data_IF_904517006191
#
_entry.id   IF_904517006191
#
_cell.length_a   1.000
_cell.length_b   1.000
_cell.length_c   1.000
_cell.angle_alpha   90.00
_cell.angle_beta   90.00
_cell.angle_gamma   90.00
#
_symmetry.space_group_name_H-M   'P 1'
#
loop_
_entity.id
_entity.type
_entity.pdbx_description
1 polymer ?
#
# COMPACT_ATOMS: atom_id res chain seq x y z
N UNK A 1 15.75 32.67 0.49
CA UNK A 1 17.57 32.46 0.85
C UNK A 1 17.80 31.68 2.09
N UNK A 2 19.71 30.99 2.05
CA UNK A 2 19.93 31.03 2.82
C UNK A 2 20.17 31.20 4.64
N UNK A 3 19.87 32.31 4.37
CA UNK A 3 19.32 33.46 6.00
C UNK A 3 18.27 33.08 6.03
N UNK A 4 17.72 33.50 5.55
CA UNK A 4 16.05 33.16 5.55
C UNK A 4 15.67 31.77 6.20
N UNK A 5 16.50 30.51 5.72
CA UNK A 5 15.49 29.70 6.32
C UNK A 5 16.85 28.88 7.62
N UNK A 6 18.05 29.83 7.44
CA UNK A 6 18.91 29.74 9.01
C UNK A 6 18.16 30.44 10.29
N UNK A 7 17.33 31.61 9.51
CA UNK A 7 16.43 32.27 10.82
C UNK A 7 14.89 31.62 11.44
N UNK A 8 14.41 30.84 10.10
CA UNK A 8 13.11 29.71 10.38
C UNK A 8 13.44 29.06 11.76
N UNK A 9 14.53 28.31 11.15
CA UNK A 9 14.97 26.87 11.65
C UNK A 9 15.38 27.38 13.33
N UNK A 10 15.84 28.38 13.22
CA UNK A 10 16.40 28.91 14.45
C UNK A 10 15.64 29.08 15.49
N UNK A 11 14.49 29.82 14.87
CA UNK A 11 12.89 30.00 15.48
C UNK A 11 11.71 29.25 15.44
N UNK A 12 12.25 27.71 15.51
CA UNK A 12 11.05 26.79 15.49
C UNK A 12 11.27 26.23 16.92
N UNK A 13 10.27 26.37 17.67
CA UNK A 13 10.28 25.59 18.95
C UNK A 13 9.46 23.88 18.77
N UNK A 14 9.29 23.45 17.71
CA UNK A 14 9.01 22.53 17.67
C UNK A 14 9.14 21.71 16.19
N UNK A 15 9.62 20.60 16.14
CA UNK A 15 9.52 19.59 14.92
C UNK A 15 8.92 18.61 15.44
N UNK A 16 7.95 18.58 13.81
CA UNK A 16 6.80 17.30 13.89
C UNK A 16 7.65 16.60 12.74
N UNK A 17 7.52 14.93 13.61
CA UNK A 17 7.60 13.76 12.59
C UNK A 17 7.04 13.07 12.42
N UNK A 18 5.85 13.26 11.24
CA UNK A 18 5.27 12.56 10.65
C UNK A 18 5.62 11.25 10.62
N UNK A 19 5.02 10.44 10.35
CA UNK A 19 5.21 8.82 9.75
C UNK A 19 6.29 8.35 10.04
N UNK A 20 6.81 8.80 12.07
CA UNK A 20 8.34 8.32 12.24
C UNK A 20 8.68 7.07 11.98
N UNK A 21 7.71 5.57 11.73
CA UNK A 21 8.15 4.16 11.45
C UNK A 21 9.01 4.11 10.72
N UNK A 22 8.50 4.84 9.10
CA UNK A 22 8.88 5.06 8.29
C UNK A 22 10.61 5.64 7.66
N UNK A 23 11.05 6.80 9.01
CA UNK A 23 12.70 6.54 9.12
C UNK A 23 13.03 5.80 10.24
N UNK A 24 13.12 4.69 11.09
CA UNK A 24 13.39 4.06 12.13
C UNK A 24 14.46 3.01 11.13
N UNK A 25 14.55 2.77 9.64
CA UNK A 25 15.38 2.22 9.50
C UNK A 25 15.51 2.40 7.55
N UNK A 26 17.19 2.26 7.34
CA UNK A 26 17.15 2.67 6.01
C UNK A 26 17.96 4.05 5.50
N UNK A 27 18.33 4.17 4.28
CA UNK A 27 19.03 5.23 4.62
C UNK A 27 18.57 7.05 4.33
N UNK A 28 17.00 7.00 4.06
CA UNK A 28 16.23 7.81 4.19
C UNK A 28 16.03 7.88 6.16
N UNK A 29 15.72 7.42 6.63
CA UNK A 29 15.93 7.56 7.97
C UNK A 29 17.44 8.34 8.30
N UNK A 30 18.33 7.62 8.42
CA UNK A 30 19.72 8.18 8.34
C UNK A 30 19.99 9.65 8.03
N UNK A 31 19.48 9.90 6.94
CA UNK A 31 19.32 11.39 5.86
C UNK A 31 18.69 12.10 6.60
N UNK A 32 17.36 11.77 6.89
CA UNK A 32 16.63 12.49 8.12
C UNK A 32 17.13 12.77 9.21
N UNK A 33 17.66 12.22 9.92
CA UNK A 33 18.63 12.22 11.76
C UNK A 33 19.71 13.26 11.45
N UNK A 34 20.49 13.18 10.05
CA UNK A 34 21.31 13.89 9.94
C UNK A 34 21.41 14.99 9.64
N UNK A 35 19.95 15.55 8.85
CA UNK A 35 19.34 17.13 9.12
C UNK A 35 18.95 17.73 10.26
N UNK A 36 18.34 16.96 11.36
CA UNK A 36 17.71 17.03 12.79
C UNK A 36 18.69 17.65 12.90
N UNK A 37 20.20 17.01 13.14
CA UNK A 37 21.37 17.27 13.89
C UNK A 37 21.50 18.31 13.51
N UNK A 38 21.55 18.85 12.14
CA UNK A 38 21.86 20.26 11.48
C UNK A 38 21.21 21.11 12.28
N UNK A 39 19.85 20.68 12.07
CA UNK A 39 19.04 22.10 12.97
C UNK A 39 19.53 22.40 14.15
N UNK A 40 19.35 21.31 15.14
CA UNK A 40 20.13 21.30 16.41
C UNK A 40 21.28 22.44 16.69
N UNK A 41 22.19 22.16 15.38
CA UNK A 41 23.43 22.94 15.18
C UNK A 41 23.00 23.97 15.17
N UNK A 42 22.16 24.69 14.54
CA UNK A 42 22.01 25.99 14.31
C UNK A 42 21.18 26.74 15.04
N UNK A 43 19.85 26.21 15.71
CA UNK A 43 19.14 26.58 16.71
C UNK A 43 20.01 26.87 17.68
N UNK A 44 19.78 28.30 19.02
CA UNK A 44 20.29 28.43 19.90
C UNK A 44 19.14 28.06 21.74
N UNK A 45 18.69 27.35 20.86
CA UNK A 45 18.00 26.09 21.76
C UNK A 45 17.41 25.38 21.09
N UNK A 46 17.25 23.73 21.73
CA UNK A 46 17.07 22.78 20.42
C UNK A 46 15.59 22.85 20.84
N UNK A 47 14.84 22.63 19.24
CA UNK A 47 13.61 22.78 19.16
C UNK A 47 12.72 21.51 19.86
N UNK A 48 11.83 21.22 20.49
CA UNK A 48 11.15 19.79 21.25
C UNK A 48 10.66 18.83 19.68
N UNK A 49 11.00 18.08 20.12
CA UNK A 49 10.66 17.13 19.16
C UNK A 49 9.43 16.28 19.22
N UNK A 50 8.64 16.09 17.93
CA UNK A 50 7.38 15.20 18.16
C UNK A 50 7.62 14.20 16.87
N UNK A 51 7.29 12.99 17.47
CA UNK A 51 7.14 11.78 16.32
C UNK A 51 5.55 11.77 16.54
N UNK A 52 5.06 11.38 15.34
CA UNK A 52 3.52 10.95 15.08
C UNK A 52 3.82 9.40 14.04
N UNK A 53 2.84 8.40 14.70
CA UNK A 53 3.09 7.25 13.50
C UNK A 53 1.64 6.59 14.72
N UNK A 54 0.85 5.86 13.20
CA UNK A 54 -0.44 5.27 13.75
C UNK A 54 0.17 3.43 13.96
N UNK A 55 1.33 3.77 13.90
CA UNK A 55 2.04 2.12 13.95
C UNK A 55 3.28 2.01 14.43
N UNK A 56 3.88 1.55 15.24
CA UNK A 56 5.44 1.48 15.79
C UNK A 56 5.73 0.38 16.41
N UNK A 57 6.23 -0.70 15.66
CA UNK A 57 6.68 -1.92 16.30
C UNK A 57 7.47 -2.27 17.54
N UNK A 58 8.62 -0.91 17.27
CA UNK A 58 9.49 -1.31 18.88
C UNK A 58 9.73 0.92 19.01
N UNK A 59 9.20 0.84 20.16
CA UNK A 59 8.78 2.27 20.80
C UNK A 59 10.14 2.71 21.30
N UNK A 60 10.94 1.41 21.87
CA UNK A 60 12.62 2.20 22.42
C UNK A 60 13.36 2.54 20.65
N UNK A 61 13.06 1.97 19.86
CA UNK A 61 13.99 2.42 18.85
C UNK A 61 13.52 3.57 18.32
N UNK A 62 11.73 4.15 18.26
CA UNK A 62 11.72 5.32 17.85
C UNK A 62 12.28 6.88 18.60
N UNK A 63 11.97 6.21 20.04
CA UNK A 63 13.01 7.06 20.97
C UNK A 63 13.90 7.11 21.22
N UNK A 64 14.60 6.57 20.78
CA UNK A 64 16.46 6.41 20.63
C UNK A 64 17.04 7.35 19.42
N UNK A 65 15.96 6.94 18.39
CA UNK A 65 16.06 7.79 17.27
C UNK A 65 15.04 9.13 17.02
N UNK A 66 14.23 9.10 17.38
CA UNK A 66 14.04 10.97 17.91
C UNK A 66 15.14 11.87 18.93
N UNK A 67 15.40 11.15 19.92
CA UNK A 67 16.39 12.03 20.78
C UNK A 67 17.50 10.90 21.10
N UNK A 68 18.50 10.96 19.91
CA UNK A 68 19.63 9.54 20.40
C UNK A 68 20.18 9.86 21.84
N UNK A 69 20.61 10.92 22.35
CA UNK A 69 21.18 11.00 23.62
C UNK A 69 20.53 10.91 25.09
N UNK A 70 19.55 11.39 24.98
CA UNK A 70 18.62 10.53 26.28
C UNK A 70 17.35 9.99 25.50
N UNK A 71 17.13 9.27 25.34
CA UNK A 71 15.94 8.04 24.15
C UNK A 71 14.63 8.29 25.94
N UNK A 72 15.37 7.76 27.13
CA UNK A 72 14.52 8.04 28.23
C UNK A 72 13.87 8.91 28.24
N UNK A 73 14.25 10.16 28.04
CA UNK A 73 13.29 11.60 28.39
C UNK A 73 12.35 11.52 27.27
N UNK A 74 11.84 10.78 26.49
CA UNK A 74 10.35 11.08 25.18
C UNK A 74 9.70 10.28 25.74
N UNK A 75 8.34 11.52 26.24
CA UNK A 75 7.25 11.12 26.49
C UNK A 75 6.52 10.00 25.39
N UNK A 76 6.31 8.78 25.74
CA UNK A 76 5.18 7.97 24.93
C UNK A 76 4.06 7.91 25.26
N UNK A 77 3.26 8.81 24.19
CA UNK A 77 1.84 8.81 24.13
C UNK A 77 0.73 7.47 23.55
N UNK A 78 0.40 6.78 24.00
CA UNK A 78 -0.34 5.80 23.33
C UNK A 78 -1.91 5.79 23.00
N UNK A 79 -2.87 6.14 22.15
CA UNK A 79 -4.16 5.92 22.45
C UNK A 79 -4.20 4.38 22.74
N UNK A 80 -5.40 4.19 23.48
CA UNK A 80 -5.60 2.76 23.83
C UNK A 80 -7.13 3.07 22.91
N UNK A 81 -7.08 2.06 21.54
CA UNK A 81 -8.12 1.89 20.55
C UNK A 81 -8.47 0.96 20.83
N UNK A 82 -9.71 0.55 20.97
CA UNK A 82 -10.53 -0.65 20.69
C UNK A 82 -10.18 -1.14 18.87
N UNK A 83 -8.85 -1.98 18.71
CA UNK A 83 -9.40 -2.30 17.48
C UNK A 83 -10.11 -2.86 16.80
N UNK A 84 -10.56 -2.35 15.47
CA UNK A 84 -12.02 -3.35 14.87
C UNK A 84 -11.59 -4.89 14.93
N UNK A 85 -12.88 -5.45 15.15
CA UNK A 85 -12.41 -6.57 14.30
C UNK A 85 -12.03 -6.47 13.18
N UNK A 86 -10.77 -7.35 12.79
CA UNK A 86 -10.29 -7.93 11.69
C UNK A 86 -10.29 -9.09 11.19
N UNK A 87 -10.98 -9.48 10.08
CA UNK A 87 -11.30 -10.77 8.92
C UNK A 87 -10.32 -10.33 8.15
N UNK A 88 -9.44 -11.49 8.10
CA UNK A 88 -8.44 -11.90 7.24
C UNK A 88 -8.46 -13.45 6.53
N UNK A 89 -8.48 -13.12 5.31
CA UNK A 89 -8.11 -14.25 4.45
C UNK A 89 -7.14 -14.43 3.53
N UNK A 90 -6.41 -15.57 3.48
CA UNK A 90 -5.22 -15.67 3.00
C UNK A 90 -5.42 -16.68 1.70
N UNK A 91 -4.99 -16.32 0.66
CA UNK A 91 -5.78 -17.81 -0.30
C UNK A 91 -3.97 -17.56 -1.34
N UNK A 92 -4.01 -19.45 -1.66
CA UNK A 92 -2.62 -19.14 -2.22
C UNK A 92 -3.60 -19.73 -3.59
N UNK A 93 -2.93 -19.41 -5.28
CA UNK A 93 -2.93 -19.72 -6.29
C UNK A 93 -1.28 -20.10 -6.81
N UNK A 94 -1.54 -21.67 -7.46
CA UNK A 94 -0.27 -22.21 -8.20
C UNK A 94 -0.50 -21.89 -9.38
N UNK A 95 0.75 -21.45 -10.20
CA UNK A 95 0.67 -21.57 -11.48
C UNK A 95 0.48 -23.33 -12.52
N UNK A 96 0.24 -22.76 -13.37
CA UNK A 96 0.45 -24.51 -13.83
C UNK A 96 1.39 -24.70 -13.97
N UNK A 97 1.80 -25.55 -14.33
CA UNK A 97 3.36 -26.25 -14.84
C UNK A 97 3.20 -25.67 -16.16
N UNK A 98 4.55 -24.87 -16.21
CA UNK A 98 5.43 -24.61 -17.33
C UNK A 98 5.12 -26.03 -18.75
N UNK A 99 4.17 -26.40 -19.36
CA UNK A 99 4.33 -27.49 -20.39
C UNK A 99 5.94 -27.44 -21.06
N UNK A 100 6.21 -26.10 -21.48
CA UNK A 100 7.65 -25.88 -21.81
C UNK A 100 8.96 -25.83 -21.46
N UNK A 101 8.81 -26.91 -20.19
CA UNK A 101 9.89 -26.79 -18.52
C UNK A 101 10.48 -28.22 -19.23
N UNK A 102 11.65 -28.48 -19.98
CA UNK A 102 12.56 -29.62 -19.96
C UNK A 102 12.57 -31.11 -18.85
N UNK A 103 11.97 -30.55 -17.55
CA UNK A 103 11.64 -31.86 -16.60
C UNK A 103 10.17 -32.30 -16.28
N UNK A 104 9.53 -31.56 -17.23
CA UNK A 104 7.95 -31.93 -17.14
C UNK A 104 7.68 -32.60 -18.46
N UNK A 105 8.77 -32.88 -19.52
CA UNK A 105 8.59 -33.50 -20.67
C UNK A 105 8.19 -34.61 -20.52
N UNK A 106 8.72 -35.56 -19.67
CA UNK A 106 8.67 -36.84 -19.16
C UNK A 106 6.93 -37.68 -19.03
N UNK A 107 6.15 -37.09 -19.49
CA UNK A 107 4.93 -38.48 -19.51
C UNK A 107 3.77 -37.94 -20.75
N UNK A 108 3.68 -37.72 -21.50
CA UNK A 108 3.19 -37.13 -22.56
C UNK A 108 3.29 -37.58 -23.97
N UNK A 109 3.49 -39.03 -24.24
CA UNK A 109 3.74 -39.55 -25.68
C UNK A 109 2.50 -39.60 -26.26
N UNK A 110 2.13 -38.98 -27.16
CA UNK A 110 0.57 -38.96 -27.76
C UNK A 110 -0.20 -37.59 -28.03
N UNK A 111 -0.04 -36.66 -28.90
CA UNK A 111 -1.01 -35.75 -29.51
C UNK A 111 -0.56 -35.37 -31.06
N UNK A 112 -1.13 -35.36 -31.80
CA UNK A 112 -0.59 -35.72 -33.15
C UNK A 112 -1.00 -34.48 -33.71
N UNK A 113 -0.03 -33.81 -34.61
CA UNK A 113 0.09 -32.81 -35.19
C UNK A 113 -1.41 -32.41 -36.33
N UNK A 114 -2.38 -31.62 -35.16
CA UNK A 114 -3.68 -30.84 -36.29
C UNK A 114 -2.97 -29.45 -35.49
N UNK A 115 -2.72 -28.41 -36.22
CA UNK A 115 -2.33 -27.12 -35.82
C UNK A 115 -3.85 -26.06 -36.54
N UNK A 116 -4.72 -26.17 -35.70
CA UNK A 116 -5.83 -24.90 -35.86
C UNK A 116 -5.91 -24.69 -34.37
N UNK A 117 -5.79 -23.43 -35.10
CA UNK A 117 -5.23 -21.76 -34.01
C UNK A 117 -5.98 -21.89 -32.91
N UNK A 118 -6.49 -22.69 -31.84
CA UNK A 118 -7.62 -22.40 -30.99
C UNK A 118 -6.69 -22.99 -29.72
N UNK A 119 -5.73 -22.83 -29.43
CA UNK A 119 -5.05 -23.86 -28.43
C UNK A 119 -5.78 -22.84 -27.03
N UNK A 120 -5.63 -23.37 -26.27
CA UNK A 120 -6.53 -22.59 -24.65
C UNK A 120 -4.88 -22.09 -24.09
N UNK A 121 -5.13 -20.10 -23.95
CA UNK A 121 -4.01 -19.88 -23.45
C UNK A 121 -4.20 -19.80 -21.96
N UNK A 122 -3.13 -20.42 -21.79
CA UNK A 122 -2.52 -21.00 -20.43
C UNK A 122 -2.77 -19.57 -19.59
N UNK A 123 -3.93 -20.35 -18.49
CA UNK A 123 -3.72 -19.61 -17.51
C UNK A 123 -2.92 -19.32 -16.33
N UNK A 124 -2.66 -18.21 -16.10
CA UNK A 124 -1.53 -17.97 -15.20
C UNK A 124 -2.22 -17.57 -13.70
N UNK A 125 -1.34 -17.45 -12.68
CA UNK A 125 -1.92 -17.68 -11.42
C UNK A 125 -2.56 -16.10 -10.87
N UNK A 126 -2.30 -15.12 -11.78
CA UNK A 126 -2.98 -13.62 -11.86
C UNK A 126 -4.18 -13.64 -12.35
N UNK A 127 -4.55 -14.69 -13.43
CA UNK A 127 -5.77 -14.70 -13.87
C UNK A 127 -6.98 -15.19 -12.97
N UNK A 128 -6.25 -16.29 -11.84
CA UNK A 128 -7.66 -16.53 -11.24
C UNK A 128 -7.57 -15.82 -9.67
N UNK A 129 -6.71 -15.22 -9.30
CA UNK A 129 -6.57 -13.81 -8.48
C UNK A 129 -7.79 -13.26 -8.93
N UNK A 130 -7.54 -12.73 -10.16
CA UNK A 130 -8.85 -11.79 -11.20
C UNK A 130 -9.93 -12.49 -10.58
N UNK A 131 -10.09 -13.53 -11.21
CA UNK A 131 -11.86 -13.95 -10.98
C UNK A 131 -12.27 -13.93 -9.37
N UNK A 132 -11.41 -14.35 -8.77
CA UNK A 132 -12.20 -13.87 -7.08
C UNK A 132 -12.01 -12.72 -7.06
N UNK A 133 -11.13 -11.56 -7.25
CA UNK A 133 -11.54 -10.42 -6.72
C UNK A 133 -12.56 -9.54 -7.58
N UNK A 134 -12.79 -10.15 -8.91
CA UNK A 134 -14.08 -9.89 -9.49
C UNK A 134 -15.40 -10.37 -9.18
N UNK A 135 -15.27 -11.38 -8.72
CA UNK A 135 -16.71 -11.70 -7.79
C UNK A 135 -16.30 -11.38 -5.96
N UNK A 136 -15.64 -11.19 -5.52
CA UNK A 136 -15.16 -10.37 -3.93
C UNK A 136 -15.84 -8.91 -3.90
N UNK A 137 -15.43 -8.41 -4.87
CA UNK A 137 -15.16 -7.16 -4.79
C UNK A 137 -15.78 -5.71 -5.46
N UNK A 138 -16.64 -6.35 -6.41
CA UNK A 138 -17.59 -5.52 -7.21
C UNK A 138 -18.95 -5.44 -5.96
N UNK A 139 -18.92 -3.90 -6.58
CA UNK A 139 -20.63 -2.95 -6.07
C UNK A 139 -19.92 -2.31 -5.01
N UNK A 140 -19.05 -2.21 -4.57
CA UNK A 140 -18.22 -1.15 -3.83
C UNK A 140 -16.74 -0.91 -3.82
N UNK A 141 -16.51 0.38 -2.75
CA UNK A 141 -15.27 0.84 -3.09
C UNK A 141 -14.16 -0.31 -2.03
N UNK A 142 -13.36 -0.62 -2.72
CA UNK A 142 -11.98 -1.15 -2.28
C UNK A 142 -10.61 -0.42 -2.52
N UNK A 143 -10.03 -1.36 -1.45
CA UNK A 143 -8.62 -1.39 -2.41
C UNK A 143 -8.00 -2.48 -2.90
N UNK A 144 -6.74 -2.45 -4.09
CA UNK A 144 -6.21 -3.70 -4.09
C UNK A 144 -4.61 -3.53 -4.76
N UNK A 145 -3.89 -3.77 -3.78
CA UNK A 145 -2.17 -3.30 -3.17
C UNK A 145 -1.83 -4.37 -4.39
N UNK A 146 -0.61 -3.87 -5.33
CA UNK A 146 -0.07 -5.14 -5.85
C UNK A 146 1.67 -4.58 -5.31
N UNK A 147 2.20 -5.53 -5.84
CA UNK A 147 4.33 -5.19 -5.22
C UNK A 147 4.70 -4.64 -6.89
N UNK A 148 4.04 -4.05 -7.51
CA UNK A 148 4.71 -3.47 -8.81
C UNK A 148 3.53 -2.55 -9.44
N UNK A 149 3.93 -1.78 -10.31
CA UNK A 149 3.45 -1.11 -11.31
C UNK A 149 2.51 -2.30 -12.65
N UNK A 150 3.72 -3.20 -13.00
CA UNK A 150 3.49 -4.04 -13.69
C UNK A 150 2.53 -4.89 -13.19
N UNK A 151 2.10 -5.44 -11.92
CA UNK A 151 1.32 -6.27 -10.96
C UNK A 151 -0.02 -5.61 -11.49
N UNK A 152 0.21 -4.41 -10.84
CA UNK A 152 -1.13 -3.43 -10.76
C UNK A 152 -1.76 -3.01 -12.23
N UNK A 153 -1.20 -2.87 -13.05
CA UNK A 153 -1.67 -3.01 -14.64
C UNK A 153 -2.51 -4.15 -14.78
N UNK A 154 -1.53 -5.05 -15.17
CA UNK A 154 -1.97 -6.17 -15.59
C UNK A 154 -3.39 -6.67 -14.61
N UNK A 155 -3.20 -6.53 -13.32
CA UNK A 155 -4.50 -6.91 -12.59
C UNK A 155 -5.22 -5.92 -12.95
N UNK A 156 -5.66 -4.86 -13.12
CA UNK A 156 -6.39 -3.84 -13.58
C UNK A 156 -7.28 -4.05 -15.00
N UNK A 157 -6.13 -4.34 -15.84
CA UNK A 157 -6.40 -5.13 -17.15
C UNK A 157 -7.84 -6.36 -17.32
N UNK A 158 -6.97 -7.42 -16.31
CA UNK A 158 -7.79 -8.68 -16.10
C UNK A 158 -9.21 -8.38 -15.29
N UNK A 159 -9.41 -7.58 -14.61
CA UNK A 159 -10.66 -7.63 -14.03
C UNK A 159 -10.96 -5.92 -14.88
N UNK A 160 -10.83 -5.60 -15.47
CA UNK A 160 -11.87 -4.76 -16.75
C UNK A 160 -11.99 -6.02 -17.79
N UNK A 161 -11.24 -6.45 -18.38
CA UNK A 161 -12.13 -7.47 -19.36
C UNK A 161 -12.93 -8.44 -18.74
N UNK A 162 -12.93 -8.88 -17.33
CA UNK A 162 -14.23 -9.42 -16.73
C UNK A 162 -15.44 -9.05 -16.69
N UNK A 163 -14.97 -7.88 -16.67
CA UNK A 163 -16.27 -6.81 -16.76
C UNK A 163 -16.97 -6.64 -17.89
N UNK A 164 -16.14 -6.43 -19.07
CA UNK A 164 -16.47 -6.28 -20.22
C UNK A 164 -17.23 -7.49 -20.90
N UNK A 165 -16.88 -8.82 -20.32
CA UNK A 165 -17.03 -10.19 -20.70
C UNK A 165 -18.57 -10.58 -19.98
N UNK A 166 -18.45 -9.86 -18.85
CA UNK A 166 -19.88 -9.69 -17.87
C UNK A 166 -20.99 -9.08 -18.42
N UNK A 167 -20.67 -7.71 -19.12
CA UNK A 167 -21.83 -6.93 -19.87
C UNK A 167 -21.60 -5.96 -18.86
N UNK A 168 -21.13 -5.54 -17.66
CA UNK A 168 -20.70 -4.62 -16.96
C UNK A 168 -19.73 -3.66 -16.69
N UNK A 169 -20.85 -2.26 -16.27
CA UNK A 169 -19.29 -1.24 -15.98
C UNK A 169 -18.41 -2.00 -15.31
N UNK A 170 -17.51 -0.77 -15.98
CA UNK A 170 -16.12 -1.50 -15.22
C UNK A 170 -16.03 -0.47 -14.39
N UNK A 171 -15.55 -1.40 -12.98
CA UNK A 171 -15.08 -1.03 -11.16
C UNK A 171 -13.66 -0.63 -11.03
N UNK A 172 -12.99 -0.80 -11.63
CA UNK A 172 -11.50 -1.59 -11.33
C UNK A 172 -10.16 -0.41 -12.21
N UNK A 173 -9.85 0.09 -11.58
CA UNK A 173 -9.06 1.41 -11.88
C UNK A 173 -7.02 1.27 -11.57
N UNK A 174 -6.44 1.42 -12.20
CA UNK A 174 -5.10 1.33 -11.79
C UNK A 174 -4.31 2.67 -11.21
N UNK A 175 -3.94 2.29 -10.49
CA UNK A 175 -3.35 3.78 -9.36
C UNK A 175 -1.57 3.54 -9.01
N UNK A 176 -0.56 4.19 -10.10
CA UNK A 176 0.26 4.43 -9.71
C UNK A 176 1.30 5.92 -9.82
N UNK A 177 2.67 5.82 -9.34
CA UNK A 177 3.12 7.15 -9.68
C UNK A 177 3.65 7.46 -11.14
N UNK A 178 3.73 6.75 -12.44
CA UNK A 178 3.83 6.66 -13.31
C UNK A 178 2.48 7.09 -14.35
N UNK A 179 1.27 7.14 -13.57
CA UNK A 179 0.28 7.79 -13.98
C UNK A 179 0.12 9.16 -14.14
N UNK A 180 -0.50 10.04 -14.96
CA UNK A 180 -0.74 11.55 -15.17
C UNK A 180 -1.50 11.43 -13.45
N UNK A 181 -0.95 12.54 -13.21
CA UNK A 181 -1.66 13.68 -11.86
C UNK A 181 -3.34 13.40 -11.95
N UNK A 182 -3.54 14.15 -13.41
CA UNK A 182 -4.93 14.37 -13.61
C UNK A 182 -5.83 12.96 -13.29
N UNK A 183 -5.31 11.78 -14.10
CA UNK A 183 -5.84 10.50 -13.48
C UNK A 183 -6.04 9.95 -12.26
N UNK A 184 -4.77 10.25 -11.82
CA UNK A 184 -5.20 9.70 -10.14
C UNK A 184 -5.91 10.45 -9.35
N UNK A 185 -6.19 11.76 -9.63
CA UNK A 185 -7.08 12.81 -8.98
C UNK A 185 -8.47 12.33 -9.16
N UNK A 186 -8.76 12.21 -10.05
CA UNK A 186 -9.92 11.85 -10.72
C UNK A 186 -10.46 10.25 -10.11
N UNK A 187 -9.44 9.60 -9.75
CA UNK A 187 -9.76 8.50 -9.06
C UNK A 187 -9.81 8.35 -7.52
N UNK A 188 -9.09 9.18 -7.29
CA UNK A 188 -9.18 9.61 -5.45
C UNK A 188 -10.52 10.21 -5.12
N UNK A 189 -11.16 11.19 -6.14
CA UNK A 189 -12.34 11.79 -6.03
C UNK A 189 -13.38 10.80 -6.09
N UNK A 190 -13.21 10.01 -7.11
CA UNK A 190 -14.13 8.83 -7.35
C UNK A 190 -14.60 7.85 -6.06
N UNK A 191 -12.89 7.59 -5.37
CA UNK A 191 -13.32 6.70 -4.06
C UNK A 191 -13.87 7.41 -3.14
N UNK A 192 -13.39 8.74 -2.87
CA UNK A 192 -13.98 9.96 -1.55
C UNK A 192 -15.22 10.06 -1.79
N UNK A 193 -15.98 10.37 -3.17
CA UNK A 193 -17.42 10.57 -3.30
C UNK A 193 -18.36 9.40 -3.02
N UNK A 194 -17.96 8.34 -3.23
CA UNK A 194 -18.77 6.99 -2.87
C UNK A 194 -19.41 6.87 -3.69
N UNK A 195 -20.01 7.73 -4.53
CA UNK A 195 -21.05 7.64 -5.78
C UNK A 195 -21.33 6.52 -6.47
N UNK A 196 -19.89 5.82 -7.25
CA UNK A 196 -19.88 4.78 -7.53
C UNK A 196 -19.24 3.48 -7.05
N UNK A 197 -19.49 2.36 -7.10
CA UNK A 197 -18.65 1.33 -6.93
C UNK A 197 -17.26 1.42 -7.23
N UNK A 198 -16.31 1.39 -6.61
CA UNK A 198 -14.58 1.89 -7.39
C UNK A 198 -13.67 0.74 -6.96
N UNK A 199 -13.20 0.36 -7.21
CA UNK A 199 -11.54 -0.51 -6.58
C UNK A 199 -10.33 0.29 -7.32
N UNK A 200 -9.40 0.51 -6.66
CA UNK A 200 -8.41 0.97 -7.08
C UNK A 200 -7.11 -0.20 -6.56
N UNK A 201 -6.67 -0.57 -7.94
CA UNK A 201 -5.42 -1.61 -7.80
C UNK A 201 -4.46 -0.52 -8.46
N UNK A 202 -3.46 -0.57 -6.64
CA UNK A 202 -2.80 0.65 -6.46
C UNK A 202 -1.12 -0.29 -6.02
N UNK A 203 -0.01 0.71 -6.39
CA UNK A 203 1.08 0.51 -5.47
C UNK A 203 0.88 1.04 -3.94
N UNK A 204 1.86 1.17 -3.20
CA UNK A 204 2.13 2.35 -2.32
C UNK A 204 1.42 4.06 -2.41
N UNK A 205 0.88 4.34 -3.55
CA UNK A 205 0.34 5.40 -3.74
C UNK A 205 -0.65 5.89 -2.90
N UNK A 206 -1.54 4.74 -2.51
CA UNK A 206 -3.33 4.73 -1.83
C UNK A 206 -3.07 4.78 -0.27
N UNK A 207 -1.22 4.14 -0.14
CA UNK A 207 -0.94 3.69 1.21
C UNK A 207 -0.82 4.81 2.32
N UNK A 208 -0.74 5.62 2.02
CA UNK A 208 -0.18 6.84 3.49
C UNK A 208 -0.69 8.14 2.28
N UNK A 209 -1.15 9.47 3.56
CA UNK A 209 -1.49 10.41 2.99
C UNK A 209 -2.62 11.03 2.49
N UNK A 210 -3.23 9.90 2.03
CA UNK A 210 -4.51 10.33 0.57
C UNK A 210 -6.12 9.93 1.42
N UNK A 211 -6.75 11.52 1.19
CA UNK A 211 -8.18 10.83 1.95
C UNK A 211 -9.01 10.42 0.52
N UNK A 212 -8.62 9.77 0.92
CA UNK A 212 -9.87 8.81 0.01
C UNK A 212 -11.41 7.80 0.35
N UNK A 213 -11.68 8.36 1.54
CA UNK A 213 -12.83 8.21 2.15
C UNK A 213 -12.71 6.73 2.45
N UNK A 214 -14.08 6.18 2.77
CA UNK A 214 -13.79 5.26 3.10
C UNK A 214 -13.79 4.03 2.58
N UNK A 215 -13.31 2.92 2.82
CA UNK A 215 -13.17 1.48 1.83
C UNK A 215 -13.81 0.49 2.18
N UNK A 216 -14.52 -0.60 1.77
CA UNK A 216 -15.37 -2.12 2.55
C UNK A 216 -14.36 -2.96 2.55
N UNK A 217 -13.14 -3.24 1.86
CA UNK A 217 -12.16 -3.93 2.03
C UNK A 217 -10.60 -4.04 1.21
N UNK A 218 -9.69 -4.48 1.82
CA UNK A 218 -8.19 -4.20 1.35
C UNK A 218 -7.83 -5.94 0.46
N UNK A 219 -7.14 -5.60 -0.50
CA UNK A 219 -6.84 -6.81 -1.29
C UNK A 219 -5.54 -6.52 -1.26
N UNK A 220 -4.57 -7.60 -1.07
CA UNK A 220 -2.91 -7.73 -1.07
C UNK A 220 -2.53 -9.04 -2.24
N UNK A 221 -2.09 -8.42 -2.98
CA UNK A 221 -1.85 -9.10 -4.14
C UNK A 221 -0.13 -9.46 -3.86
N UNK A 222 0.50 -10.73 -3.99
CA UNK A 222 1.68 -11.09 -3.16
C UNK A 222 1.97 -10.64 -1.65
N UNK A 223 3.26 -11.04 -1.25
CA UNK A 223 3.40 -10.10 -0.06
C UNK A 223 3.54 -8.44 0.13
N UNK A 224 3.36 -8.32 1.25
CA UNK A 224 3.99 -6.95 1.57
C UNK A 224 4.61 -7.16 1.82
N UNK A 225 6.01 -5.88 1.71
CA UNK A 225 7.47 -5.51 2.02
C UNK A 225 7.94 -5.31 3.39
N UNK A 226 6.73 -4.79 4.42
CA UNK A 226 7.17 -5.22 5.53
C UNK A 226 5.30 -5.38 6.26
N UNK A 227 5.66 -5.66 7.60
CA UNK A 227 4.69 -5.86 8.52
C UNK A 227 3.90 -4.15 8.85
N UNK A 228 4.64 -3.49 8.92
CA UNK A 228 3.90 -2.08 9.20
C UNK A 228 3.00 -1.45 7.51
N UNK A 229 3.60 -1.55 6.38
CA UNK A 229 2.69 -1.88 5.38
C UNK A 229 1.32 -2.49 5.39
N UNK A 230 1.09 -3.21 5.59
CA UNK A 230 0.43 -4.30 5.49
C UNK A 230 -0.80 -3.52 6.69
N UNK A 231 -0.60 -3.01 8.11
CA UNK A 231 -1.12 -2.58 8.96
C UNK A 231 -1.70 -1.24 8.31
N UNK A 232 -0.76 -0.55 7.93
CA UNK A 232 -1.15 0.96 7.30
C UNK A 232 -2.33 0.40 6.13
N UNK A 233 -2.40 0.24 5.83
CA UNK A 233 -3.28 -0.81 4.23
C UNK A 233 -4.59 -1.27 4.88
N UNK A 234 -4.52 -1.90 6.11
CA UNK A 234 -5.49 -2.27 6.58
C UNK A 234 -6.16 -0.83 7.37
N UNK A 235 -5.75 -0.28 8.07
CA UNK A 235 -6.22 1.48 8.55
C UNK A 235 -6.76 1.83 7.33
N UNK A 236 -7.06 1.80 6.71
CA UNK A 236 -8.02 2.33 5.19
C UNK A 236 -9.42 1.97 5.50
N UNK A 237 -9.66 0.16 5.84
CA UNK A 237 -10.73 0.02 6.51
C UNK A 237 -11.33 -0.06 7.53
N UNK A 238 -12.77 -0.33 7.66
CA UNK A 238 -12.75 -0.09 9.08
C UNK A 238 -13.16 1.27 10.13
N UNK A 239 -12.93 2.21 9.14
CA UNK A 239 -13.03 3.76 9.63
C UNK A 239 -14.68 3.90 10.69
N UNK A 240 -15.47 3.42 10.08
CA UNK A 240 -16.85 2.91 10.40
C UNK A 240 -16.80 2.77 11.69
N UNK A 241 -17.41 2.97 12.67
CA UNK A 241 -18.00 2.41 14.08
C UNK A 241 -18.43 1.59 13.80
N UNK A 242 -18.45 0.41 14.40
CA UNK A 242 -19.04 -0.99 14.69
C UNK A 242 -18.94 -2.04 12.74
N UNK A 243 -17.40 -1.13 11.45
CA UNK A 243 -17.56 -1.74 10.76
C UNK A 243 -16.69 -2.66 10.87
N UNK A 244 -16.10 -4.05 11.06
CA UNK A 244 -14.85 -4.70 10.55
C UNK A 244 -14.46 -4.49 9.51
N UNK A 245 -12.68 -4.38 9.70
CA UNK A 245 -11.57 -4.29 8.68
C UNK A 245 -11.74 -5.35 7.87
N UNK A 246 -11.57 -5.37 6.70
CA UNK A 246 -11.21 -6.92 5.69
C UNK A 246 -10.13 -6.59 4.76
#
# INVERSE_FOLDING_TARGET
RPADAKRLLAAADFIIVDEVHSFLQGPRGLHVASLLKRVDAMAPASARRVGLSATIGDLVQAAAWLRPVDPDRVDILQAKSDSPELRLQVRGYSEPPDLNDPDHAEGVEGAGEDSTSDAPVQRIALDYIADHLFGALRGSNNLVFGGSRRTVESAADRLRRRCEKANVPNEFFPHHGSLSKVLREELEIRLKDGKLPTTAVCTSTLELGVDIGSVKSVAQIGAPRALASLRQRLGRTGRRAGTPAI
#
